data_IF_710580349647
#
_entry.id   IF_710580349647
#
_cell.length_a   1.000
_cell.length_b   1.000
_cell.length_c   1.000
_cell.angle_alpha   90.00
_cell.angle_beta   90.00
_cell.angle_gamma   90.00
#
_symmetry.space_group_name_H-M   'P 1'
#
loop_
_entity.id
_entity.type
_entity.pdbx_description
1 polymer ?
#
# COMPACT_ATOMS: atom_id res chain seq x y z
N UNK A 1 0.19 5.16 -9.00
CA UNK A 1 1.66 4.27 -8.24
C UNK A 1 1.79 3.43 -7.04
N UNK A 2 2.13 2.61 -7.18
CA UNK A 2 1.98 1.72 -6.33
C UNK A 2 3.69 1.57 -5.27
N UNK A 3 3.85 2.55 -4.09
CA UNK A 3 4.64 1.88 -3.11
C UNK A 3 4.60 0.63 -2.36
N UNK A 4 5.45 -0.49 -3.09
CA UNK A 4 5.60 -1.25 -2.19
C UNK A 4 6.43 -1.17 -0.84
N UNK A 5 5.93 -0.90 0.29
CA UNK A 5 6.76 -0.36 0.90
C UNK A 5 7.43 -2.38 1.75
N UNK A 6 8.72 -1.99 2.00
CA UNK A 6 9.87 -3.05 2.19
C UNK A 6 10.08 -3.09 3.55
N UNK A 7 10.52 -1.96 4.53
CA UNK A 7 9.97 -1.64 5.58
C UNK A 7 10.15 -0.50 6.06
N UNK A 8 9.41 -0.34 7.16
CA UNK A 8 9.16 0.79 7.70
C UNK A 8 10.01 1.51 8.38
N UNK A 9 10.31 0.79 9.14
CA UNK A 9 11.81 1.06 10.24
C UNK A 9 13.13 1.89 9.42
N UNK A 10 13.28 1.48 8.19
CA UNK A 10 14.65 1.81 7.23
C UNK A 10 14.06 2.67 6.13
N UNK A 11 12.35 3.35 6.06
CA UNK A 11 12.18 4.10 5.26
C UNK A 11 12.31 3.44 4.04
N UNK A 12 11.91 1.49 3.80
CA UNK A 12 12.37 1.42 2.10
C UNK A 12 11.12 0.81 1.47
N UNK A 13 10.71 1.35 0.44
CA UNK A 13 9.94 0.60 -0.55
C UNK A 13 10.39 1.01 -1.88
N UNK A 14 9.80 -0.04 -2.76
CA UNK A 14 9.75 0.22 -4.09
C UNK A 14 8.78 0.58 -4.82
N UNK A 15 8.82 1.50 -5.70
CA UNK A 15 8.11 1.92 -6.79
C UNK A 15 7.67 1.78 -7.81
N UNK A 16 6.37 1.75 -7.88
CA UNK A 16 6.26 0.08 -9.03
C UNK A 16 5.04 0.93 -9.51
N UNK A 17 4.73 1.23 -11.42
CA UNK A 17 3.83 2.06 -11.82
C UNK A 17 3.35 0.77 -12.92
N UNK A 18 1.51 0.83 -12.34
CA UNK A 18 0.97 -0.23 -13.14
C UNK A 18 -0.04 0.96 -14.48
N UNK A 19 0.09 0.22 -15.41
CA UNK A 19 -0.62 1.06 -16.88
C UNK A 19 -2.51 0.33 -16.53
N UNK A 20 -2.91 0.79 -17.39
CA UNK A 20 -4.32 -0.12 -17.30
C UNK A 20 -5.39 -0.72 -16.40
N UNK A 21 -4.57 -0.73 -15.19
CA UNK A 21 -5.50 -0.90 -14.04
C UNK A 21 -6.88 -0.55 -14.00
N UNK A 22 -8.38 -1.42 -14.11
CA UNK A 22 -9.36 -1.36 -13.63
C UNK A 22 -9.81 -0.68 -12.43
N UNK A 23 -10.46 0.78 -12.61
CA UNK A 23 -11.04 1.58 -11.10
C UNK A 23 -12.28 0.75 -10.74
N UNK A 24 -12.69 -0.10 -11.27
CA UNK A 24 -14.37 -0.83 -11.15
C UNK A 24 -13.85 -2.00 -10.35
N UNK A 25 -12.74 -2.92 -10.31
CA UNK A 25 -12.32 -3.69 -9.42
C UNK A 25 -11.87 -3.43 -8.47
N UNK A 26 -12.05 -4.45 -7.16
CA UNK A 26 -12.39 -3.94 -5.58
C UNK A 26 -10.87 -4.37 -5.43
N UNK A 27 -11.00 -3.29 -4.76
CA UNK A 27 -9.49 -3.17 -3.86
C UNK A 27 -8.81 -4.68 -3.05
N UNK A 28 -9.36 -5.66 -2.87
CA UNK A 28 -8.78 -7.40 -2.87
C UNK A 28 -8.08 -7.59 -3.98
N UNK A 29 -9.11 -7.51 -4.89
CA UNK A 29 -8.31 -8.06 -6.53
C UNK A 29 -7.32 -7.35 -6.40
N UNK A 30 -7.16 -6.32 -6.83
CA UNK A 30 -5.85 -5.45 -7.00
C UNK A 30 -5.04 -5.66 -6.17
N UNK A 31 -5.27 -5.68 -4.70
CA UNK A 31 -3.69 -6.71 -3.59
C UNK A 31 -3.30 -7.72 -4.15
N UNK A 32 -4.34 -8.32 -4.51
CA UNK A 32 -3.96 -9.55 -5.04
C UNK A 32 -3.26 -10.18 -6.29
N UNK A 33 -3.83 -9.21 -7.03
CA UNK A 33 -3.08 -8.82 -8.45
C UNK A 33 -1.54 -8.22 -8.51
N UNK A 34 -0.93 -6.96 -7.32
CA UNK A 34 -0.10 -6.61 -7.10
C UNK A 34 0.98 -7.89 -6.23
N UNK A 35 0.40 -8.62 -5.53
CA UNK A 35 0.81 -9.60 -4.80
C UNK A 35 1.64 -10.82 -5.84
N UNK A 36 0.77 -10.88 -6.82
CA UNK A 36 1.30 -11.72 -7.45
C UNK A 36 2.07 -11.30 -8.72
N UNK A 37 2.12 -10.07 -9.69
CA UNK A 37 2.93 -9.45 -10.23
C UNK A 37 4.28 -9.06 -9.42
N UNK A 38 4.29 -8.93 -7.82
CA UNK A 38 5.11 -8.57 -7.40
C UNK A 38 6.40 -9.86 -6.83
N UNK A 39 5.65 -11.14 -7.29
CA UNK A 39 6.46 -12.18 -6.51
C UNK A 39 7.11 -12.89 -7.64
N UNK A 40 8.37 -13.08 -8.31
CA UNK A 40 9.02 -13.93 -9.31
C UNK A 40 9.67 -15.11 -8.37
N UNK A 41 8.82 -16.07 -9.20
CA UNK A 41 9.95 -17.24 -8.76
C UNK A 41 10.06 -17.96 -7.52
N UNK A 42 9.37 -17.87 -6.63
CA UNK A 42 9.35 -18.93 -5.71
C UNK A 42 7.51 -19.45 -5.32
N UNK A 43 7.47 -21.08 -5.10
CA UNK A 43 6.19 -21.77 -4.86
C UNK A 43 5.76 -21.34 -3.26
N UNK A 44 4.90 -20.90 -3.06
CA UNK A 44 4.49 -20.23 -1.84
C UNK A 44 4.96 -20.65 -0.59
N UNK A 45 5.84 -20.24 0.34
CA UNK A 45 6.19 -20.41 1.74
C UNK A 45 4.60 -20.04 2.37
N UNK A 46 3.88 -21.14 2.81
CA UNK A 46 2.24 -21.49 3.21
C UNK A 46 1.79 -20.27 4.00
N UNK A 47 2.64 -19.01 4.62
CA UNK A 47 2.19 -17.61 5.17
C UNK A 47 1.20 -16.79 3.90
N UNK A 48 -0.03 -17.14 4.42
CA UNK A 48 -0.73 -15.68 3.80
C UNK A 48 -0.84 -14.96 4.76
N UNK A 49 -0.18 -13.56 4.47
CA UNK A 49 0.41 -12.57 4.93
C UNK A 49 -1.21 -11.62 4.51
N UNK A 50 -1.36 -10.47 5.18
CA UNK A 50 -2.38 -10.15 5.09
C UNK A 50 -1.80 -8.43 4.66
N UNK A 51 -2.28 -7.89 3.52
CA UNK A 51 -1.87 -6.75 3.05
C UNK A 51 -2.95 -6.10 2.89
N UNK A 52 -2.41 -4.78 2.88
CA UNK A 52 -3.76 -3.69 2.84
C UNK A 52 -2.76 -2.13 2.02
N UNK A 53 -3.62 -1.76 1.21
CA UNK A 53 -2.99 -0.28 1.15
C UNK A 53 -3.57 1.11 1.55
N UNK A 54 -2.92 2.02 1.42
CA UNK A 54 -3.04 3.23 1.58
C UNK A 54 -2.67 3.98 0.69
N UNK A 55 -3.50 5.40 0.45
CA UNK A 55 -3.36 6.14 -0.19
C UNK A 55 -2.00 7.51 0.62
N UNK A 56 -0.97 7.89 -0.08
CA UNK A 56 -0.18 8.38 0.50
C UNK A 56 0.03 10.14 -0.22
N UNK A 57 -0.80 10.05 -1.55
CA UNK A 57 -0.33 11.61 -2.15
C UNK A 57 -1.99 11.37 -3.64
N UNK A 58 -2.68 12.05 -3.34
CA UNK A 58 -3.25 12.57 -4.42
C UNK A 58 -3.10 13.82 -5.15
N UNK A 59 -3.47 13.56 -6.41
CA UNK A 59 -3.19 14.61 -7.41
C UNK A 59 -4.37 15.83 -6.75
N UNK A 60 -3.55 17.26 -6.53
CA UNK A 60 -3.99 18.26 -6.00
C UNK A 60 -4.25 18.73 -4.72
N UNK A 61 -3.47 17.31 -3.73
CA UNK A 61 -3.70 17.28 -2.38
C UNK A 61 -2.49 17.29 -1.81
N UNK A 62 -1.88 18.00 -0.81
CA UNK A 62 -0.90 18.09 0.04
C UNK A 62 0.29 16.96 0.00
N UNK A 63 1.36 17.20 -0.79
CA UNK A 63 2.02 16.16 -0.41
C UNK A 63 2.74 15.65 0.79
N UNK A 64 2.52 14.77 1.70
CA UNK A 64 3.32 14.69 2.79
C UNK A 64 4.91 14.61 2.96
N UNK A 65 5.38 15.20 3.70
CA UNK A 65 6.65 15.22 4.29
C UNK A 65 7.43 13.33 4.50
N UNK A 66 6.75 12.78 5.08
CA UNK A 66 6.72 11.29 5.57
C UNK A 66 7.22 10.22 3.89
N UNK A 67 8.61 10.06 3.90
CA UNK A 67 9.09 9.55 2.62
C UNK A 67 8.26 7.95 2.53
N UNK A 68 7.70 7.38 3.70
CA UNK A 68 7.35 5.70 3.43
C UNK A 68 5.71 6.06 3.01
N UNK A 69 4.99 6.17 4.11
CA UNK A 69 3.70 6.27 4.70
C UNK A 69 3.72 7.40 5.98
N UNK A 70 2.67 7.99 6.30
CA UNK A 70 1.89 8.41 7.20
C UNK A 70 1.18 7.91 8.20
N UNK A 71 1.59 7.99 9.49
CA UNK A 71 0.55 7.05 10.68
C UNK A 71 -0.58 8.01 10.75
N UNK A 72 -1.09 9.27 9.97
CA UNK A 72 -2.46 9.89 10.01
C UNK A 72 -3.21 9.19 9.64
N UNK A 73 -4.63 10.00 9.76
CA UNK A 73 -5.79 9.74 8.72
C UNK A 73 -6.10 8.21 8.37
N UNK A 74 -5.53 6.98 9.15
CA UNK A 74 -5.78 5.83 8.91
C UNK A 74 -6.91 5.42 8.50
N UNK A 75 -8.03 6.00 9.00
CA UNK A 75 -9.79 5.64 8.91
C UNK A 75 -9.92 6.31 7.86
N UNK A 76 -9.31 7.02 6.67
CA UNK A 76 -9.71 7.79 5.49
C UNK A 76 -8.38 6.67 4.41
N UNK A 77 -7.71 7.29 5.08
CA UNK A 77 -6.68 6.69 3.72
C UNK A 77 -6.65 4.93 3.36
N UNK A 78 -6.92 4.43 4.31
CA UNK A 78 -6.42 2.70 4.82
C UNK A 78 -7.43 2.18 3.63
N UNK A 79 -7.35 1.80 2.61
CA UNK A 79 -8.55 1.37 1.55
C UNK A 79 -9.43 0.35 2.10
N UNK A 80 -10.22 -0.04 2.12
CA UNK A 80 -11.16 -1.22 2.38
C UNK A 80 -11.39 -2.35 1.52
N UNK A 81 -11.43 -3.40 1.23
CA UNK A 81 -11.36 -4.44 0.57
C UNK A 81 -12.41 -4.65 -0.23
N UNK A 82 -13.42 -4.26 0.35
CA UNK A 82 -15.20 -4.41 -0.19
C UNK A 82 -15.11 -3.52 -1.03
N UNK A 83 -14.89 -2.07 -1.38
CA UNK A 83 -15.07 -1.15 -2.36
C UNK A 83 -14.16 -1.13 -3.46
N UNK A 84 -14.83 -0.51 -4.55
CA UNK A 84 -14.02 -0.19 -5.81
C UNK A 84 -12.56 0.81 -5.51
N UNK A 85 -11.68 0.74 -6.28
CA UNK A 85 -10.41 1.69 -6.18
C UNK A 85 -11.36 2.61 -6.87
N UNK A 86 -12.00 2.84 -7.26
CA UNK A 86 -12.40 4.31 -7.97
C UNK A 86 -13.60 4.85 -6.79
N UNK A 87 -14.45 3.95 -5.88
CA UNK A 87 -15.01 5.00 -4.97
C UNK A 87 -13.97 4.78 -3.30
N UNK A 88 -12.53 4.17 -3.70
CA UNK A 88 -11.57 4.22 -2.70
C UNK A 88 -10.94 5.90 -2.65
N UNK A 89 -10.66 6.34 -4.15
CA UNK A 89 -10.52 7.64 -4.56
C UNK A 89 -9.52 7.20 -5.23
N UNK A 90 -8.55 6.02 -5.72
CA UNK A 90 -7.73 5.67 -6.69
C UNK A 90 -7.85 6.39 -7.69
N UNK A 91 -7.20 6.98 -8.17
CA UNK A 91 -7.20 7.39 -9.75
C UNK A 91 -5.74 8.18 -10.17
N UNK A 92 -5.14 9.44 -10.28
CA UNK A 92 -4.08 9.47 -10.17
C UNK A 92 -3.42 10.06 -9.01
N UNK A 93 -3.20 8.71 -8.29
CA UNK A 93 -2.46 8.41 -6.93
C UNK A 93 -1.65 8.00 -6.83
N UNK A 94 -0.81 8.16 -5.08
CA UNK A 94 0.41 7.21 -5.12
C UNK A 94 -0.40 6.66 -3.98
N UNK A 95 -0.59 5.33 -3.96
CA UNK A 95 -0.90 4.03 -2.82
C UNK A 95 0.14 3.87 -2.31
N UNK A 96 0.52 3.67 -0.82
CA UNK A 96 1.48 2.39 -0.34
C UNK A 96 0.92 1.05 -0.31
N UNK A 97 1.48 -0.30 -0.86
CA UNK A 97 1.10 -1.74 -0.34
C UNK A 97 1.98 -1.92 0.66
N UNK A 98 1.36 -2.66 1.75
CA UNK A 98 2.44 -2.97 2.40
C UNK A 98 1.35 -4.06 3.53
N UNK A 99 2.51 -5.06 4.13
CA UNK A 99 1.70 -5.83 5.59
C UNK A 99 1.61 -5.19 6.50
N UNK A 100 -0.12 -5.61 6.83
CA UNK A 100 -0.72 -5.35 8.18
C UNK A 100 0.01 -5.51 9.61
N UNK A 101 1.04 -6.62 9.34
CA UNK A 101 1.29 -6.67 11.11
C UNK A 101 2.11 -5.77 10.81
N UNK A 102 3.09 -5.45 10.16
CA UNK A 102 4.60 -4.75 9.90
C UNK A 102 3.93 -3.43 10.77
N UNK A 103 3.14 -2.63 9.72
CA UNK A 103 2.12 -1.93 9.83
C UNK A 103 1.92 -1.72 11.34
N UNK A 104 1.12 -2.58 11.64
CA UNK A 104 0.66 -2.18 13.35
C UNK A 104 2.16 -2.38 14.18
N UNK A 105 3.02 -3.02 14.01
CA UNK A 105 4.12 -2.97 14.77
C UNK A 105 4.55 -2.07 15.16
N UNK A 106 4.71 -1.17 13.24
CA UNK A 106 5.59 0.03 13.62
C UNK A 106 5.00 1.38 13.84
N UNK A 107 3.44 1.36 14.38
CA UNK A 107 2.60 2.14 14.89
C UNK A 107 2.78 1.69 16.32
N UNK A 108 2.65 0.68 16.64
CA UNK A 108 2.60 0.48 18.23
C UNK A 108 4.19 0.77 18.74
N UNK A 109 5.28 0.91 18.02
CA UNK A 109 6.65 1.42 18.13
C UNK A 109 7.25 2.29 17.18
N UNK A 110 6.96 3.43 17.09
CA UNK A 110 7.66 4.06 15.23
C UNK A 110 8.94 4.31 15.36
N UNK A 111 10.22 3.55 15.30
CA UNK A 111 10.84 3.90 15.53
C UNK A 111 11.95 3.94 14.02
N UNK A 112 12.30 5.00 13.64
CA UNK A 112 13.05 4.88 12.51
C UNK A 112 14.82 4.04 12.63
N UNK A 113 15.20 3.45 11.77
CA UNK A 113 16.18 2.84 12.01
C UNK A 113 17.21 3.01 10.89
N UNK A 114 18.28 4.03 10.86
CA UNK A 114 18.92 4.49 9.91
C UNK A 114 20.13 3.76 9.18
#
# INVERSE_FOLDING_TARGET
TVRLVRSFEHRNFKPVVFHGVSLDQTVQDFIEFVRIATKPGLPPPFRKYAYKMKIIHQAHGAKTNELVMSLDDDDKLILQDDQTLRTAGVNETEVAFFREEDYRLYRANPKTAW
#
